data_IF_305902027352
#
_entry.id   IF_305902027352
#
_cell.length_a   1.000
_cell.length_b   1.000
_cell.length_c   1.000
_cell.angle_alpha   90.00
_cell.angle_beta   90.00
_cell.angle_gamma   90.00
#
_symmetry.space_group_name_H-M   'P 1'
#
loop_
_entity.id
_entity.type
_entity.pdbx_description
1 polymer ?
#
# COMPACT_ATOMS: atom_id res chain seq x y z
N UNK A 1 45.37 48.29 -38.34
CA UNK A 1 45.85 46.91 -38.34
C UNK A 1 44.42 46.15 -37.49
N UNK A 2 43.72 45.23 -38.31
CA UNK A 2 42.65 44.70 -37.30
C UNK A 2 42.98 44.01 -36.13
N UNK A 3 42.17 44.04 -34.89
CA UNK A 3 42.21 43.35 -34.21
C UNK A 3 41.23 42.06 -34.18
N UNK A 4 41.47 41.05 -33.67
CA UNK A 4 41.18 39.83 -33.86
C UNK A 4 40.88 39.18 -32.39
N UNK A 5 39.53 39.29 -31.72
CA UNK A 5 39.72 38.81 -30.37
C UNK A 5 38.89 37.39 -30.63
N UNK A 6 39.67 36.39 -30.67
CA UNK A 6 38.79 35.07 -30.69
C UNK A 6 37.73 35.05 -29.61
N UNK A 7 36.13 34.78 -29.97
CA UNK A 7 35.48 34.76 -28.67
C UNK A 7 34.86 32.71 -29.03
N UNK A 8 35.70 32.51 -27.74
CA UNK A 8 35.02 31.77 -27.04
C UNK A 8 33.53 31.16 -26.93
N UNK A 9 33.01 30.06 -27.92
CA UNK A 9 31.57 30.03 -28.02
C UNK A 9 31.27 29.03 -26.65
N UNK A 10 30.42 29.06 -25.70
CA UNK A 10 30.19 28.30 -24.53
C UNK A 10 29.91 27.22 -25.17
N UNK A 11 29.68 25.76 -25.13
CA UNK A 11 29.40 24.72 -24.64
C UNK A 11 28.72 24.24 -23.37
N UNK A 12 27.53 24.95 -22.99
CA UNK A 12 27.01 24.64 -22.25
C UNK A 12 25.46 24.68 -22.40
N UNK A 13 25.13 23.05 -22.16
CA UNK A 13 23.75 21.96 -22.71
C UNK A 13 23.69 20.79 -22.82
N UNK A 14 23.62 20.06 -21.92
CA UNK A 14 23.14 18.86 -21.98
C UNK A 14 22.98 17.93 -20.62
N UNK A 15 22.20 18.82 -19.76
CA UNK A 15 22.00 17.95 -18.21
C UNK A 15 20.30 18.56 -18.03
N UNK A 16 19.44 18.05 -18.77
CA UNK A 16 17.63 18.12 -18.14
C UNK A 16 17.24 17.06 -18.76
N UNK A 17 18.15 16.30 -18.62
CA UNK A 17 16.63 14.27 -19.21
C UNK A 17 16.93 13.56 -18.00
N UNK A 18 16.83 14.11 -16.92
CA UNK A 18 16.64 12.97 -15.83
C UNK A 18 15.71 12.68 -15.25
N UNK A 19 15.02 14.48 -14.67
CA UNK A 19 13.57 14.07 -13.88
C UNK A 19 12.92 13.74 -14.50
N UNK A 20 12.91 13.33 -15.93
CA UNK A 20 11.12 13.26 -16.91
C UNK A 20 11.31 11.44 -16.91
N UNK A 21 11.99 10.91 -16.53
CA UNK A 21 11.81 9.24 -16.89
C UNK A 21 11.46 9.10 -15.33
N UNK A 22 11.85 9.64 -14.34
CA UNK A 22 11.08 9.26 -12.68
C UNK A 22 9.72 9.62 -12.54
N UNK A 23 9.43 11.26 -13.40
CA UNK A 23 7.99 11.05 -13.47
C UNK A 23 7.11 10.44 -14.18
N UNK A 24 7.67 9.87 -15.55
CA UNK A 24 6.64 8.67 -16.53
C UNK A 24 6.17 7.51 -15.88
N UNK A 25 7.25 6.73 -15.15
CA UNK A 25 7.62 5.79 -14.03
C UNK A 25 6.17 5.54 -13.49
N UNK A 26 6.25 7.00 -12.54
CA UNK A 26 4.97 7.07 -11.58
C UNK A 26 3.65 6.86 -12.28
N UNK A 27 3.68 7.70 -13.65
CA UNK A 27 2.65 7.68 -13.97
C UNK A 27 2.14 5.91 -14.36
N UNK A 28 3.32 5.26 -14.55
CA UNK A 28 2.12 3.92 -15.09
C UNK A 28 2.21 2.66 -13.56
N UNK A 29 2.49 3.41 -12.47
CA UNK A 29 2.43 3.11 -11.27
C UNK A 29 0.59 2.29 -11.36
N UNK A 30 0.67 1.08 -10.91
CA UNK A 30 -0.98 0.15 -10.28
C UNK A 30 -0.39 -0.79 -9.26
N UNK A 31 0.08 -0.16 -8.31
CA UNK A 31 0.46 -0.51 -6.85
C UNK A 31 1.15 -0.04 -6.32
N UNK A 32 1.04 0.36 -4.91
CA UNK A 32 1.67 1.25 -3.95
C UNK A 32 1.23 0.87 -2.95
N UNK A 33 2.22 0.71 -1.45
CA UNK A 33 1.90 1.36 0.32
C UNK A 33 1.76 2.61 0.21
N UNK A 34 0.77 2.88 0.89
CA UNK A 34 0.64 4.28 1.24
C UNK A 34 1.75 4.63 1.94
N UNK A 35 2.38 6.05 1.69
CA UNK A 35 3.12 6.77 2.86
C UNK A 35 2.43 7.57 3.79
N UNK A 36 1.38 7.54 3.98
CA UNK A 36 0.71 8.00 5.01
C UNK A 36 -1.27 7.14 5.34
N UNK A 37 -1.04 6.91 6.06
CA UNK A 37 -2.71 6.32 6.53
C UNK A 37 -3.70 7.57 6.81
N UNK A 38 -4.56 7.30 7.54
CA UNK A 38 -5.99 8.06 8.05
C UNK A 38 -5.11 9.12 9.03
N UNK A 39 -4.35 9.02 9.72
CA UNK A 39 -4.04 9.83 11.27
C UNK A 39 -4.75 9.10 12.50
N UNK A 40 -6.16 8.31 12.03
CA UNK A 40 -7.09 7.95 13.74
C UNK A 40 -6.80 6.50 13.21
N UNK A 41 -5.57 5.17 13.09
CA UNK A 41 -5.78 4.20 13.26
C UNK A 41 -6.37 3.52 12.05
N UNK A 42 -6.90 2.35 12.59
CA UNK A 42 -7.90 1.93 11.42
C UNK A 42 -9.73 2.47 11.38
N UNK A 43 -9.56 3.63 11.84
CA UNK A 43 -10.81 4.45 11.49
C UNK A 43 -10.44 5.12 9.94
N UNK A 44 -10.87 4.59 8.90
CA UNK A 44 -10.59 4.76 7.63
C UNK A 44 -11.89 5.86 7.12
N UNK A 45 -13.39 5.59 7.89
CA UNK A 45 -14.54 5.96 6.94
C UNK A 45 -14.78 5.11 6.10
N UNK A 46 -14.94 3.67 6.61
CA UNK A 46 -15.11 2.72 5.55
C UNK A 46 -14.50 2.54 3.92
N UNK A 47 -15.07 1.78 3.52
CA UNK A 47 -13.96 1.37 2.62
C UNK A 47 -13.87 2.56 1.25
N UNK A 48 -15.09 3.29 1.60
CA UNK A 48 -14.43 4.50 0.49
C UNK A 48 -13.75 5.09 1.09
N UNK A 49 -13.42 5.96 2.07
CA UNK A 49 -12.12 6.66 2.80
C UNK A 49 -11.13 6.23 2.77
N UNK A 50 -11.00 5.02 3.39
CA UNK A 50 -9.86 4.02 2.39
C UNK A 50 -9.63 4.29 0.85
N UNK A 51 -10.27 4.11 -0.10
CA UNK A 51 -10.17 3.88 -1.21
C UNK A 51 -9.57 5.77 -1.84
N UNK A 52 -10.51 6.65 -0.97
CA UNK A 52 -9.97 8.27 -1.05
C UNK A 52 -8.39 8.28 -0.55
N UNK A 53 -7.93 7.42 0.20
CA UNK A 53 -6.67 8.19 0.76
C UNK A 53 -5.65 7.52 -0.45
N UNK A 54 -5.97 6.40 -0.93
CA UNK A 54 -5.56 6.24 -2.21
C UNK A 54 -5.56 6.60 -3.25
N UNK A 55 -6.55 6.96 -3.80
CA UNK A 55 -6.46 8.13 -4.86
C UNK A 55 -6.04 9.06 -4.73
N UNK A 56 -6.04 9.85 -4.01
CA UNK A 56 -5.30 11.52 -2.98
C UNK A 56 -4.21 10.75 -3.32
N UNK A 57 -3.29 9.92 -2.46
CA UNK A 57 -1.80 9.94 -2.85
C UNK A 57 -1.37 9.20 -4.34
N UNK A 58 -1.90 8.43 -4.71
CA UNK A 58 -1.29 8.19 -6.21
C UNK A 58 -1.83 9.52 -7.08
N UNK A 59 -2.63 10.52 -7.12
CA UNK A 59 -2.94 11.43 -7.88
C UNK A 59 -1.60 12.87 -7.06
N UNK A 60 -1.05 12.64 -6.45
CA UNK A 60 -0.51 13.84 -5.64
C UNK A 60 1.39 13.08 -6.28
N UNK A 61 1.40 11.74 -6.40
CA UNK A 61 2.55 11.17 -7.57
C UNK A 61 2.36 10.82 -8.87
N UNK A 62 0.89 11.58 -9.54
CA UNK A 62 1.36 11.85 -10.76
C UNK A 62 0.33 10.43 -11.62
N UNK A 63 -0.32 9.54 -10.89
CA UNK A 63 -0.79 8.67 -11.19
C UNK A 63 -2.57 8.16 -11.01
N UNK A 64 -3.46 9.65 -10.85
CA UNK A 64 -4.15 10.15 -10.52
C UNK A 64 -5.59 9.80 -11.22
N UNK A 65 -4.94 9.65 -12.54
CA UNK A 65 -6.57 9.02 -14.02
C UNK A 65 -6.71 7.84 -13.30
N UNK A 66 -6.31 7.03 -12.88
CA UNK A 66 -6.73 5.34 -12.45
C UNK A 66 -7.58 5.68 -10.98
N UNK A 67 -8.76 4.68 -10.62
CA UNK A 67 -9.26 4.39 -10.32
C UNK A 67 -8.47 3.49 -9.08
N UNK A 68 -8.19 4.07 -8.27
CA UNK A 68 -7.77 3.12 -6.51
C UNK A 68 -8.63 2.94 -6.09
N UNK A 69 -8.40 1.96 -5.43
CA UNK A 69 -8.80 0.58 -4.02
C UNK A 69 -8.07 0.09 -2.98
N UNK A 70 -7.91 0.89 -2.25
CA UNK A 70 -7.51 -0.09 -0.59
C UNK A 70 -8.00 -1.45 -0.85
N UNK A 71 -6.87 -2.30 -0.42
CA UNK A 71 -6.94 -3.60 -0.32
C UNK A 71 -7.40 -3.97 1.17
N UNK A 72 -8.86 -4.04 1.08
CA UNK A 72 -9.26 -4.27 2.63
C UNK A 72 -10.69 -5.11 2.30
N UNK A 73 -11.07 -6.20 2.77
CA UNK A 73 -12.04 -6.79 3.16
C UNK A 73 -13.05 -6.23 4.11
N UNK A 74 -14.17 -6.09 3.85
CA UNK A 74 -15.19 -6.15 5.00
C UNK A 74 -16.30 -7.16 5.29
N UNK A 75 -16.71 -7.15 6.31
CA UNK A 75 -17.49 -8.11 7.06
C UNK A 75 -18.96 -7.59 6.84
N UNK A 76 -19.85 -8.76 7.04
CA UNK A 76 -21.33 -8.51 6.52
C UNK A 76 -21.90 -8.24 8.00
N UNK A 77 -22.28 -7.05 8.03
CA UNK A 77 -22.84 -5.95 8.79
C UNK A 77 -24.29 -5.31 8.70
N UNK A 78 -24.88 -4.86 8.76
CA UNK A 78 -26.23 -4.35 8.74
C UNK A 78 -26.97 -4.65 7.06
N UNK A 79 -27.40 -5.75 7.16
CA UNK A 79 -28.04 -6.31 5.82
C UNK A 79 -26.90 -6.23 4.47
N UNK A 80 -25.43 -5.68 4.80
CA UNK A 80 -24.87 -5.92 3.57
C UNK A 80 -23.71 -6.80 3.64
N UNK A 81 -23.55 -7.23 2.50
CA UNK A 81 -22.73 -8.44 2.28
C UNK A 81 -21.27 -7.90 2.47
N UNK A 82 -20.50 -9.11 2.90
CA UNK A 82 -19.23 -9.09 3.03
C UNK A 82 -18.70 -8.75 1.56
N UNK A 83 -17.55 -7.76 1.83
CA UNK A 83 -16.71 -7.63 0.70
C UNK A 83 -15.29 -7.85 0.97
N UNK A 84 -14.72 -9.05 -0.60
CA UNK A 84 -13.79 -9.28 -0.78
C UNK A 84 -12.35 -8.68 -1.07
N UNK A 85 -11.06 -8.07 -0.18
CA UNK A 85 -10.15 -7.01 -0.89
C UNK A 85 -10.19 -7.82 -2.55
N UNK A 86 -9.69 -9.13 -2.55
CA UNK A 86 -9.72 -9.65 -3.96
C UNK A 86 -10.56 -9.29 -5.17
N UNK A 87 -11.53 -9.09 -4.80
CA UNK A 87 -12.82 -9.28 -5.72
C UNK A 87 -12.92 -7.10 -6.08
N UNK A 88 -12.11 -6.02 -5.44
CA UNK A 88 -11.91 -4.88 -5.65
C UNK A 88 -11.07 -4.06 -6.50
N UNK A 89 -9.98 -5.23 -6.87
CA UNK A 89 -8.30 -4.72 -7.28
C UNK A 89 -7.90 -4.57 -8.68
N UNK A 90 -9.04 -4.97 -8.98
CA UNK A 90 -8.50 -5.36 -10.84
C UNK A 90 -8.10 -6.47 -10.77
N UNK A 91 -7.96 -6.65 -12.26
CA UNK A 91 -7.12 -7.99 -12.76
C UNK A 91 -6.13 -8.26 -13.13
N UNK A 92 -5.09 -6.80 -12.93
CA UNK A 92 -3.74 -6.53 -12.60
C UNK A 92 -2.97 -6.61 -14.37
N UNK A 93 -1.90 -6.26 -14.59
CA UNK A 93 -0.46 -6.86 -13.93
C UNK A 93 -0.50 -4.99 -13.05
N UNK A 94 -0.21 -5.47 -11.65
CA UNK A 94 0.15 -4.26 -10.79
C UNK A 94 1.55 -3.97 -10.51
N UNK A 95 1.82 -2.80 -10.61
CA UNK A 95 3.56 -1.95 -10.59
C UNK A 95 3.85 -1.26 -10.05
N UNK A 96 4.73 -1.60 -9.48
CA UNK A 96 4.96 -0.54 -8.26
C UNK A 96 5.87 0.65 -9.31
N UNK A 97 5.98 1.89 -8.10
CA UNK A 97 6.33 3.41 -8.48
C UNK A 97 7.69 2.94 -9.54
N UNK A 98 8.46 1.92 -9.48
CA UNK A 98 9.62 1.87 -10.23
C UNK A 98 9.48 1.36 -11.58
N UNK A 99 8.07 0.09 -11.66
CA UNK A 99 7.65 -0.04 -12.78
C UNK A 99 8.04 -1.72 -12.68
N UNK A 100 8.48 -2.01 -11.41
CA UNK A 100 8.53 -3.43 -10.90
C UNK A 100 6.89 -4.32 -10.85
N UNK A 101 6.81 -5.13 -12.12
CA UNK A 101 5.56 -6.06 -11.15
C UNK A 101 6.05 -6.88 -9.97
N UNK A 102 4.53 -6.19 -9.57
CA UNK A 102 4.42 -7.29 -8.12
C UNK A 102 3.28 -8.32 -8.62
N UNK A 103 2.74 -8.40 -9.27
CA UNK A 103 1.67 -9.89 -9.51
C UNK A 103 1.45 -9.68 -11.08
N UNK A 104 0.67 -10.38 -11.90
CA UNK A 104 0.40 -10.50 -12.98
C UNK A 104 -0.78 -11.02 -13.01
N UNK A 105 -1.51 -11.64 -11.66
CA UNK A 105 -2.86 -11.50 -12.07
C UNK A 105 -3.23 -11.79 -10.34
N UNK A 106 -4.46 -12.00 -10.44
CA UNK A 106 -5.32 -12.51 -8.58
C UNK A 106 -4.64 -13.57 -8.41
N UNK A 107 -4.32 -14.30 -8.98
CA UNK A 107 -4.14 -16.13 -8.54
C UNK A 107 -2.47 -15.48 -8.18
N UNK A 108 -1.84 -15.25 -8.61
CA UNK A 108 0.09 -14.83 -9.04
C UNK A 108 -0.24 -14.16 -7.44
N UNK A 109 -1.39 -12.72 -7.17
CA UNK A 109 -0.93 -11.65 -6.09
C UNK A 109 -1.02 -12.62 -4.89
N UNK A 110 -2.11 -13.83 -4.67
CA UNK A 110 -2.29 -15.06 -3.55
C UNK A 110 -1.81 -15.83 -3.92
N UNK A 111 -0.69 -16.25 -4.03
CA UNK A 111 0.44 -17.16 -4.97
C UNK A 111 1.74 -16.79 -4.18
N UNK A 112 2.41 -18.06 -5.09
CA UNK A 112 3.85 -17.69 -4.20
C UNK A 112 4.77 -16.81 -5.08
N UNK A 113 4.21 -16.32 -6.16
CA UNK A 113 5.14 -15.40 -7.32
C UNK A 113 4.72 -14.23 -6.98
N UNK A 114 3.95 -13.62 -6.23
CA UNK A 114 3.55 -11.98 -5.79
C UNK A 114 5.34 -11.65 -5.76
N UNK A 115 5.62 -10.75 -5.91
CA UNK A 115 6.69 -9.82 -5.81
C UNK A 115 6.36 -8.68 -4.59
N UNK A 116 6.13 -9.42 -3.97
CA UNK A 116 5.51 -8.30 -2.22
C UNK A 116 6.89 -8.73 -1.32
N UNK A 117 7.75 -8.03 -1.18
CA UNK A 117 9.14 -7.77 -0.46
C UNK A 117 9.57 -6.32 0.09
N UNK A 118 10.08 -6.08 0.94
CA UNK A 118 10.51 -4.74 1.66
C UNK A 118 11.19 -3.95 0.59
N UNK A 119 11.73 -4.51 -0.87
CA UNK A 119 12.09 -3.50 -1.70
C UNK A 119 11.12 -3.49 -2.89
N UNK A 120 10.19 -4.12 -2.58
CA UNK A 120 9.21 -3.74 -4.27
C UNK A 120 7.66 -3.55 -3.47
N UNK A 121 7.48 -3.67 -2.12
CA UNK A 121 6.08 -2.51 -1.76
C UNK A 121 6.64 -1.30 -0.75
N UNK A 122 6.78 -0.34 -2.23
CA UNK A 122 7.45 0.65 -2.10
C UNK A 122 5.94 1.91 -1.82
N UNK A 123 6.03 2.68 -1.52
CA UNK A 123 5.15 4.18 -1.60
C UNK A 123 5.00 4.65 -2.75
N UNK A 124 3.79 5.67 -2.93
CA UNK A 124 3.54 6.05 -4.14
C UNK A 124 4.76 7.01 -4.77
N UNK A 125 5.79 7.16 -3.62
CA UNK A 125 6.63 8.30 -4.49
C UNK A 125 7.99 7.40 -4.40
N UNK A 126 7.85 5.83 -4.42
CA UNK A 126 9.20 4.82 -4.61
C UNK A 126 10.01 4.68 -3.45
N UNK A 127 9.46 5.19 -2.37
CA UNK A 127 10.44 5.23 -1.25
C UNK A 127 10.15 3.77 -0.81
N UNK A 128 11.32 3.16 -0.06
CA UNK A 128 11.49 2.02 1.00
C UNK A 128 9.96 2.47 2.21
N UNK A 129 9.51 1.05 2.16
CA UNK A 129 8.65 1.46 3.76
C UNK A 129 9.24 0.70 4.62
N UNK A 130 9.37 1.18 6.23
CA UNK A 130 9.69 0.98 7.17
C UNK A 130 9.62 -0.65 7.34
N UNK A 131 10.41 -1.36 7.30
CA UNK A 131 10.21 -2.71 8.30
C UNK A 131 10.60 -2.89 9.10
N UNK A 132 10.30 -4.53 9.44
CA UNK A 132 10.61 -4.67 10.84
C UNK A 132 12.32 -4.34 11.02
N UNK A 133 12.77 -3.81 12.61
CA UNK A 133 13.82 -3.83 12.61
C UNK A 133 13.88 -2.42 12.30
N UNK A 134 13.58 -1.19 11.45
CA UNK A 134 13.60 0.65 11.45
C UNK A 134 13.09 0.81 12.54
N UNK A 135 13.55 2.10 11.99
CA UNK A 135 12.44 3.13 13.47
C UNK A 135 11.78 4.44 12.36
N UNK A 136 10.73 4.46 12.84
CA UNK A 136 10.15 3.53 13.18
C UNK A 136 9.69 1.99 12.73
N UNK A 137 9.09 1.38 13.48
CA UNK A 137 8.80 0.28 12.60
C UNK A 137 6.91 0.78 12.34
N UNK A 138 7.00 0.03 10.49
CA UNK A 138 5.78 0.05 9.97
C UNK A 138 5.32 -1.32 9.31
N UNK A 139 5.91 -2.39 9.51
CA UNK A 139 6.05 -2.81 8.52
C UNK A 139 4.14 -3.50 8.54
N UNK A 140 3.53 -3.41 9.62
CA UNK A 140 2.21 -4.16 9.47
C UNK A 140 1.57 -2.96 8.34
N UNK A 141 0.76 -3.80 7.56
CA UNK A 141 -0.51 -3.29 6.73
C UNK A 141 -1.74 -3.58 6.79
N UNK A 142 -2.98 -2.44 7.01
CA UNK A 142 -4.43 -2.91 7.17
C UNK A 142 -5.02 -3.96 6.33
N UNK A 143 -5.48 -5.23 6.22
CA UNK A 143 -5.82 -5.83 5.24
C UNK A 143 -7.62 -6.29 5.85
N UNK A 144 -7.74 -6.63 6.90
CA UNK A 144 -9.03 -7.13 7.27
C UNK A 144 -9.28 -8.36 6.64
N UNK A 145 -8.56 -9.60 5.86
CA UNK A 145 -8.53 -10.32 4.69
C UNK A 145 -7.75 -11.44 5.49
N UNK A 146 -8.62 -12.82 4.62
CA UNK A 146 -7.87 -14.22 4.68
C UNK A 146 -6.97 -14.50 3.79
N UNK A 147 -5.82 -15.11 4.01
CA UNK A 147 -4.81 -15.26 2.96
C UNK A 147 -5.06 -15.44 1.65
N UNK A 148 -6.02 -15.81 1.42
CA UNK A 148 -6.59 -15.79 -0.27
C UNK A 148 -7.25 -14.57 -0.70
N UNK A 149 -7.26 -13.67 0.24
CA UNK A 149 -8.10 -12.06 -0.12
C UNK A 149 -9.68 -12.09 0.03
N UNK A 150 -10.18 -13.15 0.54
CA UNK A 150 -11.45 -12.76 0.96
C UNK A 150 -11.86 -12.65 2.45
N UNK A 151 -13.27 -12.16 2.59
CA UNK A 151 -13.21 -11.27 4.22
C UNK A 151 -13.62 -12.82 5.22
N UNK A 152 -13.23 -12.37 6.16
CA UNK A 152 -13.51 -13.39 7.39
C UNK A 152 -15.28 -13.58 7.40
N UNK A 153 -15.53 -14.78 7.94
CA UNK A 153 -17.12 -14.79 8.26
C UNK A 153 -17.76 -14.48 9.37
N UNK A 154 -18.90 -14.05 8.98
CA UNK A 154 -19.94 -13.37 10.18
C UNK A 154 -19.55 -13.53 11.88
N UNK A 155 -19.43 -12.96 12.49
CA UNK A 155 -19.20 -12.53 13.87
C UNK A 155 -17.62 -12.55 14.23
N UNK A 156 -16.94 -12.67 13.52
CA UNK A 156 -15.70 -12.37 13.43
C UNK A 156 -14.50 -11.14 12.69
N UNK A 157 -15.14 -9.98 13.84
CA UNK A 157 -14.96 -8.62 13.81
C UNK A 157 -13.28 -8.62 13.92
N UNK A 158 -13.06 -8.53 12.11
CA UNK A 158 -11.38 -8.43 12.02
C UNK A 158 -11.09 -7.31 11.43
N UNK A 159 -12.04 -6.27 11.50
CA UNK A 159 -11.85 -5.13 10.42
C UNK A 159 -12.06 -3.86 11.27
N UNK A 160 -12.03 -4.05 12.41
CA UNK A 160 -12.56 -2.65 13.24
C UNK A 160 -13.80 -1.80 12.89
N UNK A 161 -14.61 -2.75 13.04
CA UNK A 161 -16.12 -2.37 12.71
C UNK A 161 -16.43 -2.27 11.30
N UNK A 162 -15.68 -2.40 10.41
CA UNK A 162 -15.85 -2.00 8.75
C UNK A 162 -14.66 -0.81 9.31
N UNK A 163 -13.59 -0.80 9.37
CA UNK A 163 -13.04 0.48 9.24
C UNK A 163 -13.54 2.26 9.62
N UNK A 164 -14.35 1.72 10.51
CA UNK A 164 -15.56 2.92 11.29
C UNK A 164 -14.45 3.38 12.99
N UNK A 165 -13.80 2.34 13.51
CA UNK A 165 -13.46 2.32 14.80
C UNK A 165 -11.99 2.80 15.25
N UNK A 166 -11.96 3.87 15.89
CA UNK A 166 -10.71 4.34 16.39
C UNK A 166 -11.08 4.22 18.02
N UNK A 167 -9.90 3.37 18.56
CA UNK A 167 -9.57 3.02 19.99
C UNK A 167 -9.07 1.74 20.55
N UNK A 168 -9.74 1.32 21.70
CA UNK A 168 -9.42 -0.10 22.41
C UNK A 168 -9.88 -1.10 21.60
N UNK A 169 -11.31 -1.06 21.62
CA UNK A 169 -12.16 -1.93 21.08
C UNK A 169 -11.94 -2.33 19.46
N UNK A 170 -12.20 -3.73 19.22
CA UNK A 170 -12.04 -4.33 18.42
C UNK A 170 -10.51 -4.40 18.24
N UNK A 171 -10.56 -5.40 16.46
CA UNK A 171 -9.41 -5.24 16.13
C UNK A 171 -9.09 -5.48 14.22
N UNK A 172 -8.23 -4.90 13.95
CA UNK A 172 -8.05 -5.50 12.36
C UNK A 172 -6.82 -6.41 12.24
N UNK A 173 -7.44 -7.35 10.87
CA UNK A 173 -6.26 -7.98 10.60
C UNK A 173 -5.08 -7.35 9.93
N UNK A 174 -3.86 -7.91 10.18
CA UNK A 174 -2.60 -7.30 9.26
C UNK A 174 -1.90 -8.11 8.48
N UNK A 175 -1.44 -7.29 7.60
CA UNK A 175 -0.30 -8.37 7.15
C UNK A 175 0.95 -7.53 6.91
N UNK A 176 1.89 -8.46 6.50
CA UNK A 176 3.47 -7.73 6.49
C UNK A 176 4.00 -7.33 5.00
N UNK A 177 4.26 -5.98 4.98
CA UNK A 177 4.52 -5.89 3.58
C UNK A 177 6.04 -6.33 2.78
N UNK A 178 6.98 -6.66 4.39
CA UNK A 178 8.39 -6.93 4.19
C UNK A 178 8.54 -8.63 4.29
N UNK A 179 7.55 -8.86 4.27
CA UNK A 179 7.30 -10.82 4.61
C UNK A 179 7.78 -11.23 5.59
N UNK A 180 8.12 -10.65 6.68
CA UNK A 180 9.34 -10.43 7.74
C UNK A 180 8.22 -11.05 9.10
N UNK A 181 8.49 -11.96 9.94
CA UNK A 181 7.35 -12.55 11.03
C UNK A 181 8.87 -12.80 12.02
N UNK A 182 8.01 -13.50 13.28
CA UNK A 182 8.50 -13.99 14.41
C UNK A 182 9.49 -15.30 14.29
N UNK A 183 9.03 -15.95 12.97
CA UNK A 183 9.44 -17.37 12.69
C UNK A 183 8.93 -17.66 11.18
N UNK A 184 9.29 -18.47 11.36
CA UNK A 184 8.95 -19.22 9.28
C UNK A 184 7.52 -19.86 9.20
N UNK A 185 6.88 -19.37 9.76
CA UNK A 185 5.33 -20.13 9.50
C UNK A 185 4.67 -19.36 8.46
N UNK A 186 3.55 -19.76 8.06
CA UNK A 186 3.06 -19.20 6.87
C UNK A 186 1.63 -17.71 7.56
N UNK A 187 1.30 -17.59 8.62
CA UNK A 187 0.91 -16.66 8.88
C UNK A 187 2.38 -15.16 8.97
N UNK A 188 3.21 -15.91 9.40
CA UNK A 188 4.11 -14.93 10.16
C UNK A 188 4.61 -14.15 8.77
N UNK A 189 4.72 -14.76 7.73
CA UNK A 189 5.33 -14.80 6.27
C UNK A 189 4.14 -13.42 5.93
N UNK A 190 3.04 -13.90 5.91
CA UNK A 190 1.92 -13.12 5.40
C UNK A 190 1.84 -11.95 4.84
N UNK A 191 1.98 -11.37 3.97
CA UNK A 191 1.71 -10.38 3.62
C UNK A 191 0.51 -9.46 3.89
N UNK A 192 -1.12 -10.19 3.97
CA UNK A 192 -1.96 -9.67 3.75
C UNK A 192 -2.84 -10.59 5.22
N UNK A 193 -2.38 -11.71 5.73
CA UNK A 193 -3.02 -12.30 6.98
C UNK A 193 -1.80 -12.79 7.83
N UNK A 194 -1.18 -11.96 8.64
CA UNK A 194 -0.62 -12.41 9.89
C UNK A 194 -0.86 -12.27 10.93
N UNK A 195 -1.50 -11.58 11.38
CA UNK A 195 -1.99 -11.41 12.79
C UNK A 195 -2.78 -9.90 12.89
N UNK A 196 -3.76 -10.31 13.98
CA UNK A 196 -4.93 -8.92 14.24
C UNK A 196 -3.78 -7.96 15.06
N UNK A 197 -4.25 -6.89 14.93
CA UNK A 197 -4.08 -5.59 15.85
C UNK A 197 -3.71 -5.86 17.24
N UNK A 198 -2.59 -5.39 17.96
CA UNK A 198 -3.09 -5.56 19.51
C UNK A 198 -3.75 -4.33 19.92
N UNK A 199 -4.41 -4.24 21.31
CA UNK A 199 -4.58 -3.21 22.06
C UNK A 199 -5.68 -2.30 21.12
N UNK A 200 -6.54 -2.91 20.39
CA UNK A 200 -7.42 -2.08 19.52
C UNK A 200 -6.91 -1.61 18.44
N UNK A 201 -8.06 -0.39 17.78
CA UNK A 201 -8.02 0.30 16.53
C UNK A 201 -7.08 1.46 16.59
N UNK A 202 -7.00 2.25 17.44
CA UNK A 202 -6.12 3.36 17.45
C UNK A 202 -5.04 3.81 16.89
N UNK A 203 -4.56 4.83 16.41
CA UNK A 203 -3.10 4.67 16.27
C UNK A 203 -2.01 4.49 17.06
N UNK A 204 -2.19 4.50 18.21
CA UNK A 204 -0.97 3.87 18.85
C UNK A 204 -1.29 2.96 19.37
N UNK A 205 -2.53 2.18 19.31
CA UNK A 205 -2.61 0.44 19.48
C UNK A 205 -1.63 -0.03 17.94
N UNK A 206 -1.89 0.09 16.94
CA UNK A 206 -1.62 -0.05 15.58
C UNK A 206 0.41 0.27 15.77
N UNK A 207 1.03 1.23 16.14
CA UNK A 207 2.04 1.34 16.34
C UNK A 207 2.50 0.36 17.60
N UNK A 208 1.82 0.37 18.29
CA UNK A 208 1.93 -1.17 19.37
C UNK A 208 2.68 -2.17 19.19
N UNK A 209 1.67 -2.45 18.04
CA UNK A 209 2.06 -4.25 17.47
C UNK A 209 2.66 -3.57 16.14
N UNK A 210 3.19 -2.91 15.80
CA UNK A 210 4.48 -2.91 14.47
C UNK A 210 3.65 -1.78 12.92
N UNK A 211 2.67 -1.53 12.91
CA UNK A 211 1.83 -0.58 12.20
C UNK A 211 1.70 0.66 12.23
N UNK A 212 1.83 1.41 11.48
CA UNK A 212 1.19 3.02 10.87
C UNK A 212 -0.15 3.46 10.49
N UNK A 213 -0.94 2.32 10.43
CA UNK A 213 -1.99 2.23 9.97
C UNK A 213 -2.06 2.52 7.97
N UNK A 214 -1.18 1.79 7.65
CA UNK A 214 -0.80 2.03 6.12
C UNK A 214 -1.78 1.35 5.09
N UNK A 215 -1.66 1.62 4.49
CA UNK A 215 -2.51 0.83 2.93
C UNK A 215 -2.06 0.03 2.20
N UNK A 216 -2.08 -1.10 1.42
CA UNK A 216 -1.77 -1.38 0.13
C UNK A 216 -3.40 -0.96 -0.78
N UNK A 217 -2.79 -0.23 -2.08
CA UNK A 217 -3.45 0.55 -3.01
C UNK A 217 -3.36 -0.15 -4.48
N UNK A 218 -4.00 -0.29 -4.82
CA UNK A 218 -4.34 -1.00 -6.36
C UNK A 218 -5.16 -0.15 -6.91
N UNK A 219 -4.79 0.55 -7.96
CA UNK A 219 -5.42 0.16 -9.69
C UNK A 219 -6.49 -0.73 -9.91
N UNK A 220 -8.09 -0.36 -9.95
CA UNK A 220 -8.89 -1.62 -9.96
C UNK A 220 -9.53 -1.73 -11.97
N UNK A 221 -9.00 -0.57 -12.44
CA UNK A 221 -8.86 -0.64 -14.10
C UNK A 221 -7.94 0.37 -14.59
#
# INVERSE_FOLDING_TARGET
MRVRCIELVAAAGLLALTANAGRAQTAEMTFFVTSAGSGKGADLGGLAGADAICQRLAQAAGAGARTWRAYLSTQAADGAAAVNARDRIGAGPWRNAKGTVIASSVADLHGAAASLTKQTALTEKGEVVNGRGDTPNQHDILTGSQADGTAFGPGEDRTCGNYTRSGSEGAVMLGHHDRSGLDDTPPSKSWNMSHLSRGGCSQDALRSTGGAGLLYCFAAN
#
